data_IF_084566005345
#
_entry.id   IF_084566005345
#
_cell.length_a   1.000
_cell.length_b   1.000
_cell.length_c   1.000
_cell.angle_alpha   90.00
_cell.angle_beta   90.00
_cell.angle_gamma   90.00
#
_symmetry.space_group_name_H-M   'P 1'
#
loop_
_entity.id
_entity.type
_entity.pdbx_description
1 polymer ?
#
# COMPACT_ATOMS: atom_id res chain seq x y z
N UNK A 1 25.19 -31.42 26.36
CA UNK A 1 24.21 -31.15 27.74
C UNK A 1 24.52 -31.02 29.30
N UNK A 2 24.36 -32.43 29.77
CA UNK A 2 24.34 -33.45 31.40
C UNK A 2 25.79 -32.46 31.90
N UNK A 3 26.68 -33.27 31.25
CA UNK A 3 28.17 -32.65 31.48
C UNK A 3 28.38 -31.20 31.45
N UNK A 4 28.16 -30.05 30.64
CA UNK A 4 28.02 -28.98 30.04
C UNK A 4 27.44 -27.76 31.56
N UNK A 5 26.06 -28.86 32.30
CA UNK A 5 25.24 -27.95 33.22
C UNK A 5 25.96 -28.56 34.35
N UNK A 6 26.52 -29.83 34.96
CA UNK A 6 27.60 -29.92 36.08
C UNK A 6 28.64 -28.96 36.22
N UNK A 7 29.32 -28.86 34.58
CA UNK A 7 30.44 -27.46 34.75
C UNK A 7 29.98 -26.05 34.83
N UNK A 8 28.91 -25.70 34.96
CA UNK A 8 28.32 -24.58 34.97
C UNK A 8 27.90 -24.26 36.13
N UNK A 9 26.67 -25.48 36.64
CA UNK A 9 26.36 -25.52 38.17
C UNK A 9 27.94 -25.15 38.81
N UNK A 10 29.08 -25.74 39.10
CA UNK A 10 30.08 -25.30 39.63
C UNK A 10 30.99 -23.70 39.64
N UNK A 11 29.95 -22.90 38.52
CA UNK A 11 30.87 -21.59 38.29
C UNK A 11 29.92 -20.76 39.00
N UNK A 12 28.19 -21.15 38.44
CA UNK A 12 27.35 -20.33 38.50
C UNK A 12 26.17 -21.26 38.55
N UNK A 13 25.47 -21.24 40.08
CA UNK A 13 24.31 -22.50 40.43
C UNK A 13 22.95 -21.54 39.84
N UNK A 14 22.53 -20.83 39.28
CA UNK A 14 21.74 -19.88 38.46
C UNK A 14 21.80 -20.41 36.48
N UNK A 15 23.21 -20.30 36.31
CA UNK A 15 23.23 -20.62 34.93
C UNK A 15 23.16 -21.94 34.96
N UNK A 16 24.00 -22.42 35.55
CA UNK A 16 23.28 -24.60 35.88
C UNK A 16 22.04 -24.84 35.71
N UNK A 17 21.36 -23.97 36.37
CA UNK A 17 19.61 -24.08 36.70
C UNK A 17 18.90 -23.88 35.37
N UNK A 18 19.33 -22.72 34.66
CA UNK A 18 18.78 -22.39 33.43
C UNK A 18 19.16 -23.12 32.05
N UNK A 19 20.28 -23.77 32.18
CA UNK A 19 20.25 -24.52 31.52
C UNK A 19 19.97 -25.65 31.73
N UNK A 20 18.91 -26.36 32.85
CA UNK A 20 18.28 -27.52 33.36
C UNK A 20 16.97 -27.19 32.62
N UNK A 21 16.72 -26.09 33.08
CA UNK A 21 15.28 -25.97 32.47
C UNK A 21 15.07 -25.54 30.70
N UNK A 22 16.17 -25.08 30.34
CA UNK A 22 16.15 -25.46 28.96
C UNK A 22 16.18 -27.14 28.35
N UNK A 23 16.88 -27.33 28.63
CA UNK A 23 17.07 -29.18 28.44
C UNK A 23 15.61 -29.92 29.01
N UNK A 24 14.87 -29.35 30.14
CA UNK A 24 13.47 -30.00 30.48
C UNK A 24 12.50 -29.92 29.62
N UNK A 25 12.28 -28.45 29.38
CA UNK A 25 11.28 -27.91 28.20
C UNK A 25 11.52 -28.34 26.80
N UNK A 26 12.73 -28.38 26.32
CA UNK A 26 13.09 -28.77 24.78
C UNK A 26 12.29 -30.54 25.16
N UNK A 27 12.65 -31.70 25.90
CA UNK A 27 12.50 -32.98 25.95
C UNK A 27 10.77 -32.59 26.15
N UNK A 28 10.12 -31.71 26.91
CA UNK A 28 8.56 -31.66 26.42
C UNK A 28 8.13 -31.22 25.16
N UNK A 29 8.73 -30.63 24.61
CA UNK A 29 8.79 -29.87 23.00
C UNK A 29 8.91 -31.76 22.41
N UNK A 30 9.75 -31.88 22.26
CA UNK A 30 10.20 -33.45 21.47
C UNK A 30 9.28 -34.43 21.53
N UNK A 31 8.92 -34.53 23.08
CA UNK A 31 8.06 -35.64 23.68
C UNK A 31 6.47 -34.73 22.85
N UNK A 32 5.90 -33.71 22.14
CA UNK A 32 4.76 -33.52 22.24
C UNK A 32 4.05 -33.45 23.07
N UNK A 33 4.55 -33.12 24.48
CA UNK A 33 3.69 -33.10 25.53
C UNK A 33 2.62 -31.70 25.43
N UNK A 34 1.23 -32.00 25.86
CA UNK A 34 -0.20 -31.44 26.00
C UNK A 34 0.65 -29.88 26.80
N UNK A 35 -0.39 -29.13 26.36
CA UNK A 35 -0.28 -27.65 27.09
C UNK A 35 -0.33 -27.85 28.46
N UNK A 36 -1.23 -28.29 29.10
CA UNK A 36 -1.14 -28.77 30.56
C UNK A 36 -0.17 -29.14 30.84
N UNK A 37 0.73 -30.21 30.49
CA UNK A 37 1.88 -30.52 30.96
C UNK A 37 3.23 -29.68 30.97
N UNK A 38 3.07 -28.46 30.01
CA UNK A 38 3.97 -27.48 30.08
C UNK A 38 4.23 -26.31 31.00
N UNK A 39 2.15 -26.01 31.23
CA UNK A 39 2.10 -25.06 32.36
C UNK A 39 2.07 -25.68 34.15
N UNK A 40 2.44 -27.26 33.92
CA UNK A 40 2.55 -28.35 35.14
C UNK A 40 4.32 -27.81 35.25
N UNK A 41 4.67 -28.24 34.06
CA UNK A 41 6.53 -28.03 34.28
C UNK A 41 6.83 -26.44 34.75
N UNK A 42 6.16 -25.86 34.28
CA UNK A 42 6.87 -24.01 34.74
C UNK A 42 6.28 -23.62 35.90
N UNK A 43 4.65 -24.31 36.77
CA UNK A 43 4.59 -24.20 37.88
C UNK A 43 5.75 -25.28 39.28
N UNK A 44 6.01 -25.98 38.68
CA UNK A 44 6.61 -27.03 39.71
C UNK A 44 8.15 -26.59 39.37
N UNK A 45 9.31 -26.18 38.35
CA UNK A 45 10.45 -25.29 38.58
C UNK A 45 10.11 -24.37 38.80
N UNK A 46 9.35 -23.15 39.09
CA UNK A 46 9.06 -22.16 39.72
C UNK A 46 8.91 -22.52 41.30
N UNK A 47 8.55 -23.11 41.92
CA UNK A 47 7.63 -23.36 42.97
C UNK A 47 6.91 -23.13 43.09
N UNK A 48 5.92 -21.76 42.18
CA UNK A 48 4.64 -20.90 42.35
C UNK A 48 3.93 -21.53 41.42
N UNK A 49 2.46 -21.18 41.84
CA UNK A 49 1.17 -21.45 40.21
C UNK A 49 1.51 -21.02 39.12
N UNK A 50 1.46 -21.43 38.00
CA UNK A 50 1.66 -21.08 36.76
C UNK A 50 0.43 -20.84 36.33
N UNK A 51 0.21 -19.98 35.45
CA UNK A 51 -1.32 -19.63 35.08
C UNK A 51 -1.08 -19.09 33.39
N UNK A 52 -1.83 -20.10 32.49
CA UNK A 52 -1.86 -19.50 30.87
C UNK A 52 -3.17 -19.05 30.39
N UNK A 53 -3.14 -18.01 30.47
CA UNK A 53 -4.70 -16.97 29.65
C UNK A 53 -4.71 -16.81 28.33
N UNK A 54 -4.99 -17.61 27.22
CA UNK A 54 -4.83 -16.95 25.59
C UNK A 54 -6.54 -16.90 25.25
N UNK A 55 -7.24 -15.57 25.35
CA UNK A 55 -8.63 -15.32 25.06
C UNK A 55 -8.51 -15.05 23.30
N UNK A 56 -7.91 -15.43 22.27
CA UNK A 56 -8.38 -15.48 21.81
C UNK A 56 -8.55 -16.84 20.77
N UNK A 57 -7.81 -18.24 21.47
CA UNK A 57 -8.04 -19.38 21.61
C UNK A 57 -8.27 -20.10 22.59
N UNK A 58 -9.31 -19.18 23.45
CA UNK A 58 -10.26 -19.60 24.48
C UNK A 58 -9.43 -20.74 25.71
N UNK A 59 -8.38 -20.49 25.95
CA UNK A 59 -7.41 -21.62 26.11
C UNK A 59 -7.45 -21.08 27.78
N UNK A 60 -7.83 -21.56 29.04
CA UNK A 60 -8.01 -21.13 30.41
C UNK A 60 -7.27 -22.11 31.40
N UNK A 61 -5.77 -22.47 31.82
CA UNK A 61 -4.91 -22.93 32.54
C UNK A 61 -4.19 -22.81 33.62
N UNK A 62 -4.54 -23.17 34.75
CA UNK A 62 -3.86 -22.49 36.32
C UNK A 62 -3.72 -24.02 36.74
N UNK A 63 -1.99 -24.18 37.14
CA UNK A 63 -1.45 -25.73 37.88
C UNK A 63 -0.91 -25.59 38.85
N UNK A 64 -1.01 -25.16 40.27
CA UNK A 64 -0.68 -25.11 41.40
C UNK A 64 1.55 -25.57 41.42
N UNK A 65 2.14 -25.08 42.71
CA UNK A 65 2.99 -25.53 42.60
C UNK A 65 3.15 -26.87 42.78
N UNK A 66 2.43 -27.72 43.73
CA UNK A 66 2.31 -29.27 43.52
C UNK A 66 2.28 -29.59 42.06
N UNK A 67 1.99 -29.38 41.25
CA UNK A 67 1.89 -29.85 39.71
C UNK A 67 0.13 -30.10 39.31
N UNK A 68 -0.59 -29.45 40.27
CA UNK A 68 -1.94 -30.17 39.99
C UNK A 68 -2.69 -28.92 39.50
N UNK A 69 -3.59 -29.09 39.01
CA UNK A 69 -4.68 -28.64 38.25
C UNK A 69 -5.58 -27.59 39.00
N UNK A 70 -5.95 -26.28 39.17
CA UNK A 70 -6.65 -25.55 39.87
C UNK A 70 -7.16 -24.64 39.22
N UNK A 71 -8.53 -24.68 38.21
CA UNK A 71 -9.00 -23.93 37.13
C UNK A 71 -9.68 -22.93 38.31
N UNK A 72 -9.45 -21.56 37.81
CA UNK A 72 -10.30 -20.09 38.77
C UNK A 72 -10.51 -18.98 37.41
N UNK A 73 -11.78 -18.24 38.03
CA UNK A 73 -12.39 -17.46 36.87
C UNK A 73 -11.65 -16.14 37.32
N UNK A 74 -11.19 -15.85 38.80
CA UNK A 74 -11.12 -14.49 39.20
C UNK A 74 -9.84 -13.59 38.44
N UNK A 75 -9.54 -12.86 37.30
CA UNK A 75 -8.01 -12.62 36.19
C UNK A 75 -6.84 -12.52 37.30
N UNK A 76 -5.54 -12.80 36.33
CA UNK A 76 -4.19 -12.81 36.74
C UNK A 76 -4.06 -11.42 36.92
N UNK A 77 -3.27 -11.13 38.27
CA UNK A 77 -2.44 -9.39 38.61
C UNK A 77 -1.50 -9.45 37.34
N UNK A 78 -1.96 -8.09 36.77
CA UNK A 78 -1.14 -7.51 35.74
C UNK A 78 0.37 -7.28 36.74
N UNK A 79 0.73 -7.05 38.04
CA UNK A 79 1.94 -6.95 38.50
C UNK A 79 2.55 -8.38 38.46
N UNK A 80 2.03 -9.44 38.48
CA UNK A 80 3.02 -10.91 38.29
C UNK A 80 4.27 -10.72 37.06
N UNK A 81 5.09 -11.65 37.35
CA UNK A 81 6.14 -12.29 36.29
C UNK A 81 5.26 -12.97 34.99
N UNK A 82 5.57 -12.54 34.21
CA UNK A 82 4.95 -12.87 32.83
C UNK A 82 5.66 -12.98 31.47
N UNK A 83 5.19 -14.18 30.65
CA UNK A 83 5.64 -13.70 29.16
C UNK A 83 4.79 -13.98 28.07
N UNK A 84 4.58 -13.46 27.01
CA UNK A 84 3.76 -13.41 25.79
C UNK A 84 4.34 -14.54 25.32
N UNK A 85 2.89 -15.17 24.79
CA UNK A 85 3.25 -16.64 23.84
C UNK A 85 3.95 -16.06 22.63
N UNK A 86 3.45 -15.11 21.87
CA UNK A 86 3.92 -14.37 20.54
C UNK A 86 3.79 -12.83 21.19
N UNK A 87 4.99 -12.14 20.22
CA UNK A 87 5.02 -10.45 20.42
C UNK A 87 3.30 -10.22 19.77
N UNK A 88 3.07 -9.14 20.66
CA UNK A 88 1.65 -8.69 20.34
C UNK A 88 0.47 -9.63 20.37
N UNK A 89 0.59 -10.69 20.71
CA UNK A 89 -0.40 -11.27 20.81
C UNK A 89 -1.47 -11.00 22.09
N UNK A 90 -2.53 -11.48 22.27
CA UNK A 90 -3.07 -11.21 24.09
C UNK A 90 -2.85 -13.16 24.35
N UNK A 91 -2.38 -13.77 23.79
CA UNK A 91 -1.99 -15.30 24.66
C UNK A 91 -0.70 -14.63 25.54
N UNK A 92 -0.66 -15.25 26.97
CA UNK A 92 -0.17 -14.94 28.38
C UNK A 92 0.34 -16.35 29.03
N UNK A 93 1.44 -15.91 29.92
CA UNK A 93 1.69 -17.28 30.64
C UNK A 93 1.99 -16.45 31.96
N UNK A 94 1.54 -15.90 33.31
CA UNK A 94 2.50 -15.48 34.43
C UNK A 94 2.53 -16.57 35.60
N UNK A 95 3.37 -16.65 36.57
CA UNK A 95 4.00 -16.95 37.65
C UNK A 95 3.23 -16.03 38.79
N UNK A 96 2.16 -17.23 39.20
CA UNK A 96 1.54 -16.35 40.90
C UNK A 96 2.31 -15.73 41.93
N UNK A 97 2.70 -14.89 42.34
CA UNK A 97 3.31 -14.24 43.58
C UNK A 97 2.34 -13.86 44.20
N UNK A 98 2.07 -14.07 45.61
CA UNK A 98 1.31 -13.42 46.61
C UNK A 98 -0.26 -14.21 46.73
N UNK A 99 -0.72 -14.96 47.08
CA UNK A 99 -1.82 -15.95 46.84
C UNK A 99 -1.86 -16.66 48.25
N UNK A 100 -2.98 -16.75 48.89
CA UNK A 100 -3.45 -16.98 50.03
C UNK A 100 -3.02 -19.32 50.22
N UNK A 101 -1.90 -19.73 49.86
CA UNK A 101 -1.79 -20.93 50.07
C UNK A 101 0.07 -21.25 50.68
N UNK A 102 0.50 -20.65 50.63
CA UNK A 102 1.78 -21.02 51.84
C UNK A 102 1.00 -20.44 53.55
N UNK A 103 1.62 -21.67 54.00
CA UNK A 103 1.21 -21.88 55.47
C UNK A 103 1.92 -21.01 56.27
N UNK A 104 1.51 -20.37 57.05
CA UNK A 104 2.81 -19.39 57.88
C UNK A 104 3.66 -19.97 58.38
N UNK A 105 5.15 -19.66 58.60
CA UNK A 105 6.21 -19.65 59.20
C UNK A 105 5.75 -19.19 60.37
N UNK A 106 5.94 -19.69 61.48
CA UNK A 106 6.02 -19.28 63.12
C UNK A 106 6.58 -18.22 63.29
N UNK A 107 6.02 -17.22 64.16
CA UNK A 107 6.20 -15.72 64.08
C UNK A 107 7.30 -15.39 64.83
N UNK A 108 8.48 -14.54 64.41
CA UNK A 108 9.32 -14.09 65.35
C UNK A 108 10.01 -12.87 63.95
N UNK A 109 10.19 -11.68 65.04
CA UNK A 109 10.35 -10.04 64.14
C UNK A 109 10.96 -10.09 62.62
N UNK A 110 10.87 -9.39 61.70
CA UNK A 110 10.92 -7.60 61.82
C UNK A 110 10.26 -6.96 61.26
N UNK A 111 9.81 -5.53 60.91
CA UNK A 111 9.04 -5.08 60.52
C UNK A 111 9.84 -5.02 58.96
N UNK A 112 8.96 -4.77 57.72
CA UNK A 112 8.84 -4.93 56.33
C UNK A 112 8.36 -3.85 55.52
N UNK A 113 9.14 -3.05 54.75
CA UNK A 113 8.20 -1.94 54.39
C UNK A 113 7.22 -2.46 53.35
N UNK A 114 6.53 -1.40 52.22
CA UNK A 114 5.72 -1.87 51.53
C UNK A 114 6.84 -2.48 50.18
N UNK A 115 6.07 -3.88 49.71
CA UNK A 115 7.18 -4.58 49.04
C UNK A 115 7.52 -3.56 47.91
N UNK A 116 8.45 -3.35 47.34
CA UNK A 116 9.18 -3.53 46.12
C UNK A 116 9.16 -4.38 45.07
N UNK A 117 8.08 -4.50 43.42
CA UNK A 117 7.97 -5.21 42.72
C UNK A 117 9.24 -6.40 42.22
N UNK A 118 9.77 -7.30 43.21
CA UNK A 118 10.96 -8.30 42.88
C UNK A 118 10.98 -8.42 41.73
N UNK A 119 11.82 -8.18 40.69
CA UNK A 119 12.35 -8.62 39.68
C UNK A 119 12.38 -10.77 39.26
N UNK A 120 12.02 -10.70 38.25
CA UNK A 120 11.86 -12.45 38.08
C UNK A 120 13.19 -12.79 38.31
N UNK A 121 13.90 -13.39 39.07
CA UNK A 121 15.19 -14.22 38.71
C UNK A 121 15.75 -14.83 37.86
N UNK A 122 17.01 -15.24 37.21
CA UNK A 122 17.35 -15.49 35.65
C UNK A 122 16.63 -16.99 35.61
N UNK A 123 16.42 -17.51 36.54
CA UNK A 123 15.73 -19.12 36.51
C UNK A 123 14.27 -18.60 35.82
N UNK A 124 13.58 -18.00 37.03
CA UNK A 124 12.12 -17.35 36.61
C UNK A 124 11.84 -17.22 35.11
N UNK A 125 12.69 -15.95 34.54
CA UNK A 125 12.59 -15.62 33.66
C UNK A 125 12.74 -16.57 32.00
N UNK A 126 13.88 -17.29 32.48
CA UNK A 126 14.08 -18.72 31.55
C UNK A 126 13.32 -19.49 31.86
N UNK A 127 12.28 -19.90 32.70
CA UNK A 127 11.22 -20.49 33.01
C UNK A 127 10.09 -20.26 32.15
N UNK A 128 9.89 -19.10 32.17
CA UNK A 128 8.46 -18.03 31.24
C UNK A 128 8.53 -18.39 30.04
N UNK A 129 10.27 -17.91 29.49
CA UNK A 129 10.68 -18.08 27.83
C UNK A 129 10.39 -19.45 27.57
N UNK A 130 10.96 -20.42 27.97
CA UNK A 130 11.08 -21.90 27.61
C UNK A 130 9.31 -22.15 27.65
N UNK A 131 8.87 -21.81 28.80
CA UNK A 131 7.32 -22.52 28.61
C UNK A 131 6.70 -21.87 28.08
N UNK A 132 6.26 -20.69 27.71
CA UNK A 132 5.63 -19.98 26.69
C UNK A 132 6.15 -20.04 25.23
N UNK A 133 7.27 -20.17 25.15
CA UNK A 133 8.03 -20.72 23.87
C UNK A 133 7.39 -22.10 23.12
N UNK A 134 7.45 -22.86 24.05
CA UNK A 134 6.82 -24.31 23.98
C UNK A 134 5.60 -24.65 23.90
N UNK A 135 4.49 -24.00 24.49
CA UNK A 135 3.35 -23.39 24.94
C UNK A 135 2.78 -23.03 23.44
N UNK A 136 3.08 -22.00 22.59
CA UNK A 136 3.18 -21.42 21.32
C UNK A 136 3.47 -22.92 20.52
N UNK A 137 4.00 -23.50 19.84
CA UNK A 137 4.73 -24.60 19.07
C UNK A 137 3.27 -25.56 19.52
N UNK A 138 3.21 -25.47 21.01
CA UNK A 138 1.87 -26.73 21.03
C UNK A 138 0.87 -26.10 20.49
N UNK A 139 0.08 -24.80 20.90
CA UNK A 139 -1.09 -24.84 19.85
C UNK A 139 -1.45 -24.35 18.71
N UNK A 140 0.18 -23.23 18.49
CA UNK A 140 0.09 -23.22 17.12
C UNK A 140 0.21 -24.84 16.36
N UNK A 141 0.22 -25.84 16.49
CA UNK A 141 0.16 -27.07 16.26
C UNK A 141 -1.30 -27.88 16.23
N UNK A 142 -1.53 -27.79 17.64
CA UNK A 142 -2.98 -28.30 17.75
C UNK A 142 -4.25 -27.91 17.16
N UNK A 143 -4.04 -26.26 17.03
CA UNK A 143 -5.45 -26.03 15.85
C UNK A 143 -5.17 -25.85 14.99
N UNK A 144 -3.76 -26.11 14.17
CA UNK A 144 -3.27 -25.89 13.09
C UNK A 144 -3.56 -24.18 12.86
N UNK A 145 -2.40 -23.27 13.01
CA UNK A 145 -1.92 -22.30 12.54
C UNK A 145 -1.57 -22.54 10.87
N UNK A 146 -2.64 -22.69 10.28
CA UNK A 146 -2.81 -22.10 8.76
C UNK A 146 -2.12 -21.15 8.59
N UNK A 147 -1.03 -20.45 7.61
CA UNK A 147 -0.46 -19.41 7.75
C UNK A 147 -1.67 -18.47 7.50
N UNK A 148 -1.50 -17.28 7.55
CA UNK A 148 -2.46 -15.88 7.35
C UNK A 148 -2.63 -15.70 5.36
N UNK A 149 -1.91 -16.55 4.63
CA UNK A 149 -2.06 -17.07 3.10
C UNK A 149 -1.93 -18.40 3.12
N UNK A 150 -3.06 -18.96 3.88
CA UNK A 150 -3.73 -19.96 3.39
C UNK A 150 -4.48 -20.06 1.86
N UNK A 151 -3.61 -20.60 1.14
CA UNK A 151 -4.27 -20.76 -0.51
C UNK A 151 -5.52 -21.10 -0.67
N UNK A 152 -5.97 -22.24 0.04
CA UNK A 152 -7.23 -22.67 -0.12
C UNK A 152 -8.33 -21.63 0.34
N UNK A 153 -8.29 -21.15 1.91
CA UNK A 153 -8.67 -20.19 2.00
C UNK A 153 -8.83 -18.84 1.54
N UNK A 154 -8.17 -17.96 0.54
CA UNK A 154 -7.85 -17.11 -0.17
C UNK A 154 -8.76 -17.39 -1.54
N UNK A 155 -8.62 -18.62 -2.20
CA UNK A 155 -9.29 -19.42 -3.29
C UNK A 155 -10.92 -19.60 -2.92
N UNK A 156 -11.14 -20.12 -1.60
CA UNK A 156 -12.58 -19.77 -0.95
C UNK A 156 -13.31 -18.70 -1.20
N UNK A 157 -12.35 -17.69 -1.09
CA UNK A 157 -12.83 -16.36 -0.37
C UNK A 157 -13.03 -15.59 -1.62
N UNK A 158 -12.05 -15.66 -2.73
CA UNK A 158 -12.35 -14.91 -4.00
C UNK A 158 -13.46 -15.83 -4.92
N UNK A 159 -13.48 -17.15 -4.44
CA UNK A 159 -14.76 -17.43 -5.55
C UNK A 159 -15.91 -16.90 -5.48
N UNK A 160 -16.70 -16.37 -6.68
CA UNK A 160 -17.99 -15.70 -6.80
C UNK A 160 -18.89 -16.62 -6.21
N UNK A 161 -18.99 -18.06 -6.94
CA UNK A 161 -19.63 -19.29 -6.79
C UNK A 161 -19.28 -19.81 -5.58
N UNK A 162 -18.46 -19.96 -4.66
CA UNK A 162 -18.26 -20.26 -3.10
C UNK A 162 -19.66 -20.15 -2.31
N UNK A 163 -20.35 -20.49 -1.28
CA UNK A 163 -21.24 -20.47 -0.53
C UNK A 163 -20.94 -18.72 0.72
N UNK A 164 -21.65 -18.27 0.57
CA UNK A 164 -21.26 -16.94 1.74
C UNK A 164 -20.89 -17.52 3.54
N UNK A 165 -21.55 -18.46 3.18
CA UNK A 165 -20.69 -18.79 4.60
C UNK A 165 -19.95 -19.52 4.46
N UNK A 166 -19.09 -20.45 3.49
CA UNK A 166 -17.85 -20.77 3.40
C UNK A 166 -16.89 -19.64 2.91
N UNK A 167 -16.85 -18.57 2.41
CA UNK A 167 -16.38 -17.21 2.38
C UNK A 167 -16.08 -16.70 3.72
N UNK A 168 -17.33 -16.09 4.59
CA UNK A 168 -17.66 -15.94 5.71
C UNK A 168 -16.50 -16.47 6.49
N UNK A 169 -16.46 -18.21 6.79
CA UNK A 169 -15.27 -18.76 7.74
C UNK A 169 -14.16 -18.34 7.00
N UNK A 170 -14.06 -18.33 5.42
CA UNK A 170 -12.82 -18.22 5.14
C UNK A 170 -11.73 -17.04 5.64
N UNK A 171 -12.57 -15.95 5.29
CA UNK A 171 -12.28 -14.25 6.16
C UNK A 171 -11.77 -14.60 7.28
N UNK A 172 -12.89 -15.21 8.37
CA UNK A 172 -12.37 -15.32 9.66
C UNK A 172 -11.39 -15.98 10.30
N UNK A 173 -11.18 -17.62 9.68
CA UNK A 173 -9.85 -17.89 9.51
C UNK A 173 -8.54 -17.13 8.99
N UNK A 174 -8.61 -16.54 8.04
CA UNK A 174 -7.53 -15.82 7.27
C UNK A 174 -7.03 -14.20 8.53
N UNK A 175 -7.93 -14.18 9.25
CA UNK A 175 -7.79 -12.85 10.09
C UNK A 175 -8.39 -11.51 9.50
N UNK A 176 -9.33 -11.80 8.77
CA UNK A 176 -10.37 -10.54 8.43
C UNK A 176 -11.21 -10.16 8.92
N UNK A 177 -11.98 -8.79 9.40
CA UNK A 177 -12.69 -8.72 10.37
C UNK A 177 -13.69 -8.40 8.93
N UNK A 178 -15.55 -9.04 9.06
CA UNK A 178 -15.55 -9.19 8.15
C UNK A 178 -16.99 -7.94 8.02
N UNK A 179 -16.90 -6.81 9.09
CA UNK A 179 -16.96 -5.34 8.85
C UNK A 179 -15.92 -4.59 8.37
N UNK A 180 -14.83 -4.90 8.14
CA UNK A 180 -13.56 -4.29 7.74
C UNK A 180 -13.66 -4.27 6.22
N UNK A 181 -13.04 -3.08 5.24
CA UNK A 181 -12.97 -3.05 3.83
C UNK A 181 -11.76 -3.82 3.87
N UNK A 182 -12.04 -4.49 2.70
CA UNK A 182 -10.16 -5.31 2.23
C UNK A 182 -10.37 -5.38 0.59
N UNK A 183 -9.00 -5.56 0.20
CA UNK A 183 -8.22 -5.10 -1.35
C UNK A 183 -7.85 -6.72 -1.59
N UNK A 184 -8.36 -7.25 -2.93
CA UNK A 184 -7.60 -8.14 -3.78
C UNK A 184 -6.60 -8.12 -4.74
N UNK A 185 -5.61 -8.68 -4.11
CA UNK A 185 -4.02 -8.57 -5.20
C UNK A 185 -3.55 -9.43 -5.75
N UNK A 186 -3.58 -8.81 -7.21
CA UNK A 186 -3.37 -9.52 -7.96
C UNK A 186 -1.95 -9.79 -8.55
N UNK A 187 -0.61 -10.56 -8.21
CA UNK A 187 0.47 -10.80 -8.62
C UNK A 187 0.91 -11.18 -10.07
N UNK A 188 1.39 -11.29 -10.46
CA UNK A 188 1.59 -12.17 -11.96
C UNK A 188 2.18 -13.51 -11.69
N UNK A 189 3.88 -13.20 -11.01
CA UNK A 189 3.87 -14.61 -10.85
C UNK A 189 4.10 -15.21 -9.08
N UNK A 190 2.41 -15.12 -8.62
CA UNK A 190 1.93 -15.55 -7.43
C UNK A 190 1.26 -15.72 -7.31
N UNK A 191 0.45 -16.06 -6.04
CA UNK A 191 -0.81 -16.47 -5.67
C UNK A 191 -1.99 -15.30 -5.57
N UNK A 192 -2.76 -15.81 -5.51
CA UNK A 192 -3.95 -14.06 -4.71
C UNK A 192 -3.60 -14.18 -3.53
N UNK A 193 -3.56 -12.73 -2.83
CA UNK A 193 -3.33 -12.31 -1.50
C UNK A 193 -5.02 -11.25 -1.21
N UNK A 194 -5.45 -10.79 -0.30
CA UNK A 194 -6.06 -10.45 0.23
C UNK A 194 -5.23 -9.44 1.44
N UNK A 195 -5.25 -7.67 1.15
CA UNK A 195 -5.19 -7.22 2.52
C UNK A 195 -5.92 -6.40 3.02
N UNK A 196 -6.29 -6.04 4.09
CA UNK A 196 -6.98 -4.91 4.62
C UNK A 196 -7.22 -3.46 3.93
N UNK A 197 -8.08 -2.78 3.72
CA UNK A 197 -7.51 -1.21 2.90
C UNK A 197 -6.80 -0.73 3.32
N UNK A 198 -6.92 -0.67 4.85
CA UNK A 198 -6.04 0.58 5.65
C UNK A 198 -4.75 -0.09 5.83
N UNK A 199 -4.15 -1.10 5.49
CA UNK A 199 -2.44 -2.04 5.35
C UNK A 199 -1.77 -0.83 4.05
N UNK A 200 -3.07 -0.66 3.25
CA UNK A 200 -1.61 0.08 2.03
C UNK A 200 -1.95 1.51 2.14
N UNK A 201 -2.16 2.05 3.26
CA UNK A 201 -1.91 3.79 3.34
C UNK A 201 -0.54 3.97 4.03
N UNK A 202 0.20 3.11 3.99
CA UNK A 202 1.77 3.40 4.58
C UNK A 202 2.50 4.06 3.21
N UNK A 203 2.58 5.27 3.10
CA UNK A 203 2.90 6.15 1.92
C UNK A 203 4.16 5.21 1.07
N UNK A 204 4.01 4.78 -0.52
CA UNK A 204 4.93 4.40 -1.49
C UNK A 204 5.57 6.12 -1.82
N UNK A 205 5.45 7.01 -0.81
CA UNK A 205 6.04 8.49 -1.67
C UNK A 205 6.94 8.93 -1.48
N UNK A 206 8.22 8.56 -2.99
CA UNK A 206 9.41 9.08 -3.16
C UNK A 206 9.85 7.70 -3.92
N UNK A 207 9.81 7.01 -4.70
CA UNK A 207 10.37 6.54 -5.36
C UNK A 207 10.91 7.00 -7.24
N UNK A 208 10.79 7.84 -7.10
CA UNK A 208 11.13 8.61 -8.53
C UNK A 208 11.97 9.69 -8.43
N UNK A 209 13.32 9.32 -7.97
CA UNK A 209 14.16 9.47 -8.10
C UNK A 209 15.68 8.82 -8.02
N UNK A 210 16.25 9.27 -9.45
CA UNK A 210 17.00 9.06 -9.43
C UNK A 210 18.28 9.06 -8.73
N UNK A 211 19.01 8.44 -8.19
CA UNK A 211 20.23 8.59 -7.50
C UNK A 211 21.41 9.43 -8.00
N UNK A 212 21.15 10.65 -7.54
CA UNK A 212 22.15 11.58 -8.67
C UNK A 212 22.97 11.56 -7.66
N UNK A 213 24.50 11.43 -8.05
CA UNK A 213 26.01 11.68 -7.61
C UNK A 213 26.34 12.70 -6.74
N UNK A 214 26.64 12.19 -5.59
CA UNK A 214 26.95 13.47 -4.82
C UNK A 214 27.98 14.56 -5.15
N UNK A 215 28.23 15.62 -5.38
CA UNK A 215 29.17 16.83 -5.70
C UNK A 215 29.58 17.16 -4.79
N UNK A 216 31.19 17.56 -4.59
CA UNK A 216 31.45 17.79 -3.36
C UNK A 216 31.25 19.26 -3.36
N UNK A 217 31.12 19.79 -1.76
CA UNK A 217 30.69 21.57 -1.53
C UNK A 217 31.74 22.12 -1.80
N UNK A 218 31.66 23.00 -2.87
CA UNK A 218 32.91 24.17 -2.95
C UNK A 218 32.25 25.31 -2.48
N UNK A 219 33.17 25.80 -1.17
CA UNK A 219 32.65 27.02 -0.27
C UNK A 219 32.17 28.16 -0.81
N UNK A 220 31.45 29.55 0.09
CA UNK A 220 31.00 30.43 -0.81
C UNK A 220 32.20 31.42 -1.14
N UNK A 221 32.32 31.93 -2.05
CA UNK A 221 32.88 33.30 -2.69
C UNK A 221 32.35 34.64 -2.72
N UNK A 222 32.55 35.57 -2.59
CA UNK A 222 31.85 36.74 -2.38
C UNK A 222 31.87 37.05 -4.07
N UNK A 223 30.17 38.29 -3.50
CA UNK A 223 29.99 38.89 -4.59
C UNK A 223 31.08 39.67 -5.33
N UNK A 224 30.85 40.42 -7.03
CA UNK A 224 31.88 40.92 -7.84
C UNK A 224 30.98 41.56 -8.75
N UNK A 225 30.83 43.16 -9.14
CA UNK A 225 29.53 43.08 -9.64
C UNK A 225 29.81 43.41 -10.95
N UNK A 226 29.27 43.29 -11.88
CA UNK A 226 29.39 43.38 -13.32
C UNK A 226 28.79 44.67 -14.24
N UNK A 227 29.61 45.48 -14.82
CA UNK A 227 29.21 47.03 -15.21
C UNK A 227 27.91 47.11 -16.14
N UNK A 228 27.48 48.61 -16.50
CA UNK A 228 26.73 49.14 -17.63
C UNK A 228 27.92 49.18 -18.77
N UNK A 229 27.51 49.43 -19.99
CA UNK A 229 27.73 50.33 -21.01
C UNK A 229 25.63 50.06 -21.82
N UNK A 230 25.13 51.32 -21.32
CA UNK A 230 25.59 52.82 -21.47
C UNK A 230 24.47 52.42 -22.98
N UNK A 231 24.02 53.59 -23.31
CA UNK A 231 23.00 53.41 -24.85
C UNK A 231 23.47 54.71 -25.47
N UNK A 232 23.23 54.98 -26.49
CA UNK A 232 22.94 56.03 -27.77
C UNK A 232 22.62 56.30 -28.64
N UNK A 233 21.86 57.70 -28.88
CA UNK A 233 20.62 57.70 -29.91
C UNK A 233 21.09 57.83 -31.38
N UNK A 234 20.00 57.32 -32.14
CA UNK A 234 19.95 57.52 -33.81
C UNK A 234 18.46 57.61 -34.10
N UNK A 235 18.18 58.78 -34.88
CA UNK A 235 16.99 59.30 -35.20
C UNK A 235 16.37 59.36 -36.83
N UNK A 236 15.26 59.27 -37.17
CA UNK A 236 14.01 59.11 -38.31
C UNK A 236 13.01 58.19 -38.63
N UNK A 237 11.95 58.53 -38.03
CA UNK A 237 10.98 58.85 -39.66
C UNK A 237 11.78 57.97 -40.59
N UNK A 238 10.56 57.92 -41.17
CA UNK A 238 8.79 58.20 -41.49
C UNK A 238 7.79 57.11 -41.43
N UNK A 239 6.27 57.30 -41.24
CA UNK A 239 5.46 56.46 -42.10
C UNK A 239 5.05 54.98 -42.18
N UNK A 240 4.35 54.43 -42.51
CA UNK A 240 2.64 54.98 -42.87
C UNK A 240 1.56 53.98 -42.15
N UNK A 241 0.75 54.08 -41.62
CA UNK A 241 -0.93 53.33 -41.51
C UNK A 241 -1.03 52.33 -41.95
N UNK A 242 -1.38 51.33 -40.73
CA UNK A 242 -2.21 50.49 -40.90
C UNK A 242 -3.77 50.52 -40.89
N UNK A 243 -4.85 50.04 -42.10
CA UNK A 243 -6.32 50.00 -41.91
C UNK A 243 -6.68 50.02 -42.81
N UNK A 244 -7.45 47.94 -42.65
CA UNK A 244 -8.83 47.86 -42.94
C UNK A 244 -10.24 47.88 -44.25
N UNK A 245 -10.81 47.40 -44.50
CA UNK A 245 -12.05 46.62 -44.91
C UNK A 245 -11.98 46.81 -46.39
N UNK A 246 -13.60 45.92 -46.76
CA UNK A 246 -13.91 45.93 -47.72
C UNK A 246 -14.01 44.74 -48.82
N UNK A 247 -15.11 44.11 -48.79
CA UNK A 247 -15.31 43.01 -50.36
C UNK A 247 -16.61 44.09 -51.45
N UNK A 248 -16.31 43.95 -52.61
CA UNK A 248 -17.37 43.94 -53.41
C UNK A 248 -18.19 42.87 -54.22
N UNK A 249 -19.35 42.12 -53.81
CA UNK A 249 -19.95 41.42 -55.01
C UNK A 249 -20.61 42.58 -56.34
N UNK A 250 -21.04 41.63 -56.82
CA UNK A 250 -22.12 40.99 -57.90
C UNK A 250 -22.42 40.14 -58.99
N UNK A 251 -23.34 39.47 -58.93
CA UNK A 251 -24.17 39.30 -60.36
C UNK A 251 -24.00 37.38 -60.50
N UNK A 252 -25.06 37.21 -61.19
CA UNK A 252 -25.73 35.91 -61.76
C UNK A 252 -24.99 35.64 -63.04
N UNK A 253 -25.31 34.42 -64.00
CA UNK A 253 -26.97 33.92 -63.95
C UNK A 253 -26.84 32.38 -64.66
N UNK A 254 -27.92 31.45 -64.62
CA UNK A 254 -27.96 30.35 -65.26
C UNK A 254 -27.88 28.91 -64.64
N UNK A 255 -28.21 28.19 -64.73
CA UNK A 255 -29.71 27.49 -64.90
C UNK A 255 -30.08 26.64 -65.74
N UNK A 256 -30.22 25.41 -65.03
CA UNK A 256 -31.75 23.99 -65.76
C UNK A 256 -31.40 22.93 -64.76
N UNK A 257 -32.90 21.94 -64.63
CA UNK A 257 -33.10 20.88 -64.25
C UNK A 257 -34.00 20.02 -65.41
N UNK A 258 -34.70 19.13 -64.45
CA UNK A 258 -35.44 18.76 -63.56
C UNK A 258 -35.07 16.92 -63.26
N UNK A 259 -35.63 16.69 -62.27
CA UNK A 259 -37.11 16.24 -62.10
C UNK A 259 -37.03 15.31 -60.89
N UNK A 260 -38.21 15.68 -59.27
CA UNK A 260 -39.34 15.18 -59.48
C UNK A 260 -40.18 13.92 -59.54
N UNK A 261 -40.08 12.87 -58.18
CA UNK A 261 -41.27 12.40 -57.47
C UNK A 261 -40.73 11.41 -56.19
N UNK A 262 -41.49 11.05 -55.31
CA UNK A 262 -42.68 11.72 -54.32
C UNK A 262 -42.62 11.50 -52.86
N UNK A 263 -43.67 12.27 -52.58
CA UNK A 263 -43.67 11.90 -50.93
C UNK A 263 -45.09 10.88 -50.86
N UNK A 264 -45.98 10.59 -49.37
CA UNK A 264 -45.73 11.73 -48.45
C UNK A 264 -46.23 11.59 -46.83
N UNK A 265 -46.25 13.01 -46.05
CA UNK A 265 -46.53 13.10 -45.27
C UNK A 265 -46.65 12.34 -43.68
N UNK A 266 -46.62 13.14 -42.76
CA UNK A 266 -46.37 13.02 -41.32
C UNK A 266 -47.56 13.79 -40.77
N UNK A 267 -48.20 14.30 -39.73
CA UNK A 267 -48.31 15.18 -38.64
C UNK A 267 -47.14 15.32 -37.43
N UNK A 268 -46.58 16.42 -37.14
CA UNK A 268 -47.01 17.78 -36.67
C UNK A 268 -47.36 17.73 -35.28
N UNK A 269 -47.54 19.06 -34.58
CA UNK A 269 -46.04 20.03 -34.16
C UNK A 269 -46.77 20.77 -33.09
N UNK A 270 -45.55 21.47 -32.36
CA UNK A 270 -45.91 22.95 -31.57
C UNK A 270 -44.46 23.15 -30.97
N UNK A 271 -43.88 23.93 -31.07
CA UNK A 271 -43.72 25.15 -31.69
C UNK A 271 -43.59 26.25 -30.17
N UNK A 272 -42.91 27.33 -29.89
CA UNK A 272 -42.32 28.15 -28.86
C UNK A 272 -43.34 29.49 -29.15
N UNK A 273 -43.23 30.25 -28.28
CA UNK A 273 -42.53 32.18 -28.34
C UNK A 273 -41.98 32.42 -27.18
N UNK A 274 -40.78 33.50 -27.56
CA UNK A 274 -40.24 34.24 -26.68
C UNK A 274 -39.88 35.87 -26.72
N UNK A 275 -39.94 36.82 -25.96
CA UNK A 275 -39.72 37.71 -26.07
C UNK A 275 -38.69 38.77 -25.06
N UNK A 276 -37.35 39.11 -25.51
CA UNK A 276 -36.61 40.37 -25.10
C UNK A 276 -36.79 41.19 -23.68
N UNK A 277 -35.56 41.02 -23.13
CA UNK A 277 -34.69 42.23 -23.04
C UNK A 277 -35.62 43.43 -21.86
N UNK A 278 -34.71 43.36 -20.72
CA UNK A 278 -34.88 44.80 -20.04
C UNK A 278 -33.47 45.43 -19.60
N UNK A 279 -33.78 46.54 -19.59
CA UNK A 279 -32.03 46.87 -18.70
C UNK A 279 -32.52 47.75 -17.12
N UNK A 280 -31.82 47.76 -16.27
CA UNK A 280 -31.80 47.94 -14.85
C UNK A 280 -31.10 48.52 -14.02
N UNK A 281 -30.56 49.49 -14.02
CA UNK A 281 -29.73 50.24 -13.14
C UNK A 281 -29.90 50.53 -11.94
N UNK A 282 -29.57 50.03 -10.80
CA UNK A 282 -28.83 51.04 -9.52
C UNK A 282 -28.22 50.22 -8.46
N UNK A 283 -27.24 51.00 -7.97
CA UNK A 283 -26.22 50.33 -6.97
C UNK A 283 -26.78 50.18 -5.59
N UNK A 284 -26.45 49.30 -4.70
CA UNK A 284 -26.28 48.92 -3.32
C UNK A 284 -24.69 49.40 -2.92
N UNK A 285 -24.87 49.89 -1.61
CA UNK A 285 -23.56 50.49 -1.16
C UNK A 285 -23.66 49.30 0.00
N UNK A 286 -22.33 48.34 0.27
CA UNK A 286 -22.03 47.08 1.57
C UNK A 286 -20.78 47.98 1.81
N UNK A 287 -20.89 47.78 3.00
CA UNK A 287 -20.28 48.76 3.97
C UNK A 287 -18.91 47.86 4.95
N UNK A 288 -17.97 48.10 4.81
CA UNK A 288 -16.99 47.78 5.22
C UNK A 288 -16.75 47.76 6.53
N UNK A 289 -16.70 46.61 7.39
CA UNK A 289 -16.02 46.10 9.14
C UNK A 289 -14.84 45.19 8.83
N UNK A 290 -14.42 45.37 10.36
CA UNK A 290 -12.70 45.44 10.30
C UNK A 290 -11.99 44.39 10.14
N UNK A 291 -10.64 43.80 10.01
CA UNK A 291 -10.04 42.65 10.49
C UNK A 291 -9.79 42.82 11.58
N UNK A 292 -9.84 40.88 12.20
CA UNK A 292 -9.44 40.87 13.16
C UNK A 292 -8.24 40.77 13.65
N UNK A 293 -7.25 41.25 14.81
CA UNK A 293 -5.81 41.18 14.96
C UNK A 293 -5.26 39.70 15.08
N UNK A 294 -3.95 39.96 14.71
CA UNK A 294 -2.77 38.70 14.72
C UNK A 294 -2.40 38.67 16.46
N UNK A 295 -2.77 37.41 17.29
CA UNK A 295 -2.51 37.45 18.13
C UNK A 295 -0.70 36.70 17.89
N UNK A 296 0.26 36.22 18.95
CA UNK A 296 1.76 35.28 18.58
C UNK A 296 1.26 34.16 18.56
N UNK A 297 1.99 33.69 17.36
CA UNK A 297 2.80 32.00 17.57
C UNK A 297 3.14 31.48 18.46
N UNK A 298 2.53 30.71 19.18
CA UNK A 298 3.83 29.70 19.91
C UNK A 298 4.31 28.75 19.25
N UNK A 299 5.69 28.35 19.01
CA UNK A 299 5.77 27.28 18.32
C UNK A 299 6.35 26.09 19.14
N UNK A 300 5.13 24.76 18.58
CA UNK A 300 6.06 23.47 19.29
C UNK A 300 7.47 23.19 19.30
N UNK A 301 7.79 22.84 20.54
CA UNK A 301 9.66 22.50 20.43
C UNK A 301 9.64 20.79 19.69
N UNK A 302 10.90 20.72 19.03
CA UNK A 302 11.33 19.25 18.80
C UNK A 302 11.75 18.38 19.79
N UNK A 303 10.26 17.60 19.86
CA UNK A 303 10.65 16.36 20.32
C UNK A 303 10.84 15.14 19.70
N UNK A 304 12.22 15.34 20.37
CA UNK A 304 13.01 14.16 19.18
C UNK A 304 12.90 12.82 19.65
N UNK A 305 11.87 11.81 19.58
CA UNK A 305 11.60 11.00 19.87
C UNK A 305 12.22 10.18 18.92
N UNK A 306 13.11 9.37 19.01
CA UNK A 306 14.00 7.90 18.51
C UNK A 306 12.89 7.06 18.63
N UNK A 307 11.92 7.07 17.11
CA UNK A 307 11.40 6.03 16.79
C UNK A 307 12.29 4.94 15.89
N UNK A 308 12.84 3.85 16.56
CA UNK A 308 13.37 2.74 16.01
C UNK A 308 12.14 2.35 15.16
N UNK A 309 12.83 2.22 13.54
CA UNK A 309 11.58 1.86 12.64
C UNK A 309 10.74 0.44 13.14
N UNK A 310 9.57 0.93 13.01
CA UNK A 310 8.66 -0.14 13.01
C UNK A 310 9.35 -1.04 11.79
N UNK A 311 8.96 -2.63 12.25
CA UNK A 311 8.95 -3.96 10.63
C UNK A 311 8.04 -3.44 10.18
N UNK A 312 8.65 -3.71 8.50
CA UNK A 312 7.88 -3.04 7.51
C UNK A 312 6.77 -3.93 7.55
N UNK A 313 5.67 -3.61 7.54
CA UNK A 313 4.21 -4.56 7.07
C UNK A 313 4.21 -5.14 6.13
N UNK A 314 3.19 -5.83 5.57
CA UNK A 314 2.84 -6.50 4.45
C UNK A 314 2.67 -5.69 3.15
N UNK A 315 3.88 -4.96 2.52
CA UNK A 315 3.51 -4.39 1.57
C UNK A 315 3.65 -5.29 0.54
N UNK A 316 3.16 -4.09 -0.88
CA UNK A 316 2.77 -4.56 -2.03
C UNK A 316 3.92 -6.00 -2.66
N UNK A 317 3.61 -6.73 -3.35
CA UNK A 317 4.43 -7.58 -3.87
C UNK A 317 5.23 -7.22 -4.85
N UNK A 318 6.18 -7.25 -4.87
CA UNK A 318 7.44 -6.78 -5.70
C UNK A 318 6.95 -7.28 -6.63
N UNK A 319 6.82 -6.45 -8.14
CA UNK A 319 7.22 -6.43 -9.75
C UNK A 319 5.35 -6.59 -10.07
N UNK A 320 4.95 -7.40 -11.41
CA UNK A 320 3.73 -6.60 -12.31
C UNK A 320 2.34 -7.34 -10.99
N UNK A 321 1.84 -6.28 -10.55
CA UNK A 321 0.83 -5.84 -9.68
C UNK A 321 -0.55 -5.43 -10.13
N UNK A 322 -1.66 -5.96 -10.09
CA UNK A 322 -3.16 -5.93 -10.07
C UNK A 322 -3.61 -5.14 -8.84
N UNK A 323 -4.14 -4.42 -8.66
CA UNK A 323 -4.77 -3.71 -6.86
C UNK A 323 -6.44 -3.94 -6.98
N UNK A 324 -7.62 -4.18 -6.53
CA UNK A 324 -8.57 -4.07 -6.85
C UNK A 324 -9.27 -3.18 -5.44
N UNK A 325 -10.43 -2.80 -6.11
CA UNK A 325 -11.03 -1.54 -4.99
C UNK A 325 -11.12 -2.39 -3.59
N UNK A 326 -10.91 -1.19 -2.65
CA UNK A 326 -11.68 -1.54 -1.24
C UNK A 326 -12.70 -1.85 -1.05
N UNK A 327 -13.66 -2.67 -0.46
CA UNK A 327 -14.73 -3.54 -0.82
C UNK A 327 -15.25 -4.20 0.60
N UNK A 328 -16.31 -4.40 1.29
CA UNK A 328 -16.61 -5.56 1.86
C UNK A 328 -16.66 -6.84 2.09
N UNK A 329 -15.81 -7.39 2.77
CA UNK A 329 -15.37 -9.33 2.79
C UNK A 329 -15.78 -9.58 1.71
N UNK A 330 -17.49 -9.75 1.63
CA UNK A 330 -18.24 -10.57 0.65
C UNK A 330 -18.05 -9.92 -1.07
N UNK A 331 -17.58 -8.65 -0.94
CA UNK A 331 -17.59 -8.31 -2.69
C UNK A 331 -15.88 -8.39 -2.94
N UNK A 332 -15.32 -9.24 -1.89
CA UNK A 332 -13.85 -9.87 -2.62
C UNK A 332 -13.60 -10.66 -3.77
N UNK A 333 -15.04 -11.37 -4.46
CA UNK A 333 -14.61 -12.10 -5.64
C UNK A 333 -14.96 -10.55 -6.88
N UNK A 334 -15.66 -9.85 -6.29
CA UNK A 334 -15.39 -8.82 -7.64
C UNK A 334 -14.15 -8.26 -6.98
N UNK A 335 -13.63 -7.27 -6.06
CA UNK A 335 -12.45 -6.89 -6.18
C UNK A 335 -11.44 -7.58 -7.00
N UNK A 336 -11.33 -9.06 -6.55
CA UNK A 336 -10.47 -9.88 -7.11
C UNK A 336 -10.27 -9.76 -8.90
N UNK A 337 -11.82 -9.90 -9.58
CA UNK A 337 -12.01 -9.73 -10.88
C UNK A 337 -11.75 -8.72 -11.65
N UNK A 338 -11.67 -7.32 -10.53
CA UNK A 338 -11.17 -6.02 -10.77
C UNK A 338 -9.72 -5.89 -10.92
N UNK A 339 -9.08 -6.60 -9.96
CA UNK A 339 -7.21 -7.08 -9.52
C UNK A 339 -6.53 -7.81 -10.76
N UNK A 340 -7.44 -8.90 -11.29
CA UNK A 340 -7.01 -9.50 -12.23
C UNK A 340 -7.06 -8.64 -13.73
N UNK A 341 -8.29 -8.10 -13.57
CA UNK A 341 -8.04 -6.61 -14.73
C UNK A 341 -7.26 -6.05 -14.84
N UNK A 342 -6.79 -5.31 -13.67
CA UNK A 342 -5.88 -4.41 -13.78
C UNK A 342 -4.75 -4.70 -13.83
N UNK A 343 -3.86 -6.01 -13.33
CA UNK A 343 -2.72 -6.65 -13.83
C UNK A 343 -2.56 -6.47 -14.96
N UNK A 344 -3.19 -6.98 -16.37
CA UNK A 344 -3.29 -6.92 -17.39
C UNK A 344 -2.72 -5.23 -18.09
N UNK A 345 -3.14 -4.60 -17.18
CA UNK A 345 -2.24 -2.97 -17.82
C UNK A 345 -1.03 -2.60 -17.06
N UNK A 346 -0.80 -3.78 -16.22
CA UNK A 346 0.93 -3.18 -15.86
C UNK A 346 1.80 -3.58 -16.69
N UNK A 347 3.16 -2.99 -16.16
CA UNK A 347 4.44 -3.41 -17.06
C UNK A 347 5.35 -3.81 -16.26
N UNK A 348 6.36 -4.93 -17.47
CA UNK A 348 7.69 -4.98 -16.47
C UNK A 348 8.42 -3.86 -16.15
N UNK A 349 8.33 -2.56 -16.19
CA UNK A 349 9.06 -1.21 -15.90
C UNK A 349 10.80 -1.40 -16.70
N UNK A 350 10.85 -2.12 -18.00
CA UNK A 350 11.94 -2.26 -18.68
C UNK A 350 12.23 -1.35 -19.44
N UNK A 351 13.81 -0.38 -19.94
CA UNK A 351 13.89 0.69 -21.09
C UNK A 351 12.43 0.02 -22.43
N UNK A 352 12.52 -1.49 -22.73
CA UNK A 352 11.69 -1.97 -23.61
C UNK A 352 10.36 -1.90 -23.61
N UNK A 353 9.94 -2.39 -22.31
CA UNK A 353 8.48 -2.08 -21.72
C UNK A 353 8.52 -1.44 -20.14
N UNK A 354 8.46 0.13 -20.27
CA UNK A 354 8.32 0.98 -19.69
C UNK A 354 6.98 1.32 -19.15
N UNK A 355 6.78 1.41 -18.40
CA UNK A 355 5.22 2.37 -17.79
C UNK A 355 4.96 1.41 -16.13
N UNK A 356 3.90 1.16 -15.49
CA UNK A 356 3.35 0.69 -13.88
C UNK A 356 3.29 -0.35 -13.26
N UNK A 357 4.53 -0.81 -12.62
CA UNK A 357 4.66 -2.35 -12.53
C UNK A 357 3.04 -2.19 -11.29
N UNK A 358 2.74 -1.38 -10.64
CA UNK A 358 1.89 -1.80 -9.96
C UNK A 358 0.24 -1.08 -10.42
N UNK A 359 -0.82 -1.75 -10.82
CA UNK A 359 -1.95 -0.73 -11.28
C UNK A 359 -3.33 -1.10 -10.09
N UNK A 360 -3.89 0.13 -10.18
CA UNK A 360 -5.49 0.35 -9.21
C UNK A 360 -6.05 0.13 -10.36
N UNK A 361 -6.87 -0.83 -9.67
CA UNK A 361 -8.26 -0.85 -10.90
C UNK A 361 -9.21 0.53 -10.71
N UNK A 362 -9.31 0.99 -9.26
CA UNK A 362 -10.06 2.57 -9.59
C UNK A 362 -9.77 3.56 -9.73
N UNK A 363 -8.28 3.54 -10.76
CA UNK A 363 -7.71 4.34 -11.56
C UNK A 363 -7.93 4.31 -12.90
N UNK A 364 -8.33 3.34 -13.35
CA UNK A 364 -8.80 2.90 -14.51
C UNK A 364 -9.42 3.44 -15.46
N UNK A 365 -10.76 3.67 -14.27
CA UNK A 365 -12.01 4.39 -14.77
C UNK A 365 -12.43 3.25 -16.24
N UNK A 366 -13.30 3.80 -17.27
CA UNK A 366 -13.83 3.52 -18.30
C UNK A 366 -12.61 2.62 -18.97
N UNK A 367 -11.16 2.94 -19.23
CA UNK A 367 -10.14 2.55 -19.65
C UNK A 367 -10.07 0.80 -19.59
N UNK A 368 -10.33 0.52 -18.34
CA UNK A 368 -10.73 -1.14 -17.77
C UNK A 368 -11.41 -1.61 -18.88
N UNK A 369 -12.18 -1.30 -19.78
CA UNK A 369 -13.42 -1.81 -20.33
C UNK A 369 -12.58 -1.88 -21.68
N UNK A 370 -11.23 -1.93 -22.11
CA UNK A 370 -10.59 -1.99 -23.13
C UNK A 370 -10.24 -3.98 -22.82
N UNK A 371 -10.03 -4.14 -21.73
CA UNK A 371 -9.60 -5.52 -21.00
C UNK A 371 -10.24 -6.61 -21.98
N UNK A 372 -12.07 -6.03 -22.11
CA UNK A 372 -12.54 -7.01 -22.80
C UNK A 372 -13.11 -6.90 -23.88
N UNK A 373 -12.44 -6.05 -24.77
CA UNK A 373 -12.51 -6.41 -25.83
C UNK A 373 -10.77 -6.80 -26.53
N UNK A 374 -9.87 -6.06 -25.98
CA UNK A 374 -8.23 -7.16 -26.22
C UNK A 374 -8.45 -8.67 -25.74
N UNK A 375 -8.39 -9.40 -26.67
CA UNK A 375 -7.65 -10.27 -25.43
C UNK A 375 -6.28 -11.08 -25.70
N UNK A 376 -5.59 -11.99 -24.03
CA UNK A 376 -4.64 -12.14 -24.38
C UNK A 376 -3.90 -12.74 -25.61
N UNK A 377 -3.09 -12.74 -26.58
CA UNK A 377 -2.78 -13.19 -27.68
C UNK A 377 -3.72 -13.23 -28.69
N UNK A 378 -4.53 -12.32 -28.60
CA UNK A 378 -5.19 -11.62 -29.80
C UNK A 378 -4.25 -11.16 -30.91
N UNK A 379 -4.53 -10.87 -32.79
CA UNK A 379 -4.10 -10.39 -33.66
C UNK A 379 -3.99 -8.55 -33.26
N UNK A 380 -2.39 -7.98 -32.66
CA UNK A 380 -2.90 -7.16 -32.08
C UNK A 380 -2.85 -5.57 -33.42
N UNK A 381 -3.66 -4.74 -32.49
CA UNK A 381 -4.34 -3.09 -33.23
C UNK A 381 -3.39 -2.78 -34.35
N UNK A 382 -3.79 -2.32 -35.41
CA UNK A 382 -2.69 -1.81 -36.22
C UNK A 382 -1.50 -0.32 -35.88
N UNK A 383 -2.13 0.22 -34.65
CA UNK A 383 -1.71 0.92 -33.94
C UNK A 383 -0.43 0.34 -33.03
N UNK A 384 -0.93 -0.37 -32.59
CA UNK A 384 0.35 -1.55 -31.46
C UNK A 384 1.16 -2.10 -32.24
N UNK A 385 1.13 -2.83 -33.97
CA UNK A 385 1.85 -3.19 -34.92
C UNK A 385 2.98 -2.41 -35.37
N UNK A 386 2.26 -1.04 -35.31
CA UNK A 386 3.41 0.19 -35.63
C UNK A 386 4.17 0.37 -35.00
N UNK A 387 3.77 0.35 -33.46
CA UNK A 387 4.29 0.42 -32.34
C UNK A 387 5.21 -0.12 -32.08
N UNK A 388 5.40 -1.44 -31.98
CA UNK A 388 6.58 -2.36 -32.05
C UNK A 388 7.22 -2.78 -32.96
N UNK A 389 6.88 -2.38 -34.69
CA UNK A 389 7.45 -2.43 -35.45
C UNK A 389 8.45 -1.07 -35.60
N UNK A 390 8.29 0.27 -34.97
CA UNK A 390 9.15 1.24 -35.03
C UNK A 390 9.99 0.92 -33.10
N UNK A 391 9.85 -0.27 -32.43
CA UNK A 391 10.23 -0.46 -31.18
C UNK A 391 11.17 -1.15 -31.72
N UNK A 392 11.11 -2.24 -32.54
CA UNK A 392 12.04 -3.04 -33.08
C UNK A 392 13.68 -2.45 -33.61
N UNK A 393 12.75 -1.14 -34.75
CA UNK A 393 14.22 -0.72 -35.20
C UNK A 393 14.24 0.76 -34.79
N UNK A 394 14.03 1.09 -33.48
CA UNK A 394 14.73 2.25 -32.31
C UNK A 394 14.36 2.03 -31.01
N UNK A 395 15.53 1.06 -30.20
CA UNK A 395 15.32 1.02 -28.70
C UNK A 395 15.32 1.98 -27.50
N UNK A 396 15.40 3.08 -27.91
CA UNK A 396 15.40 4.40 -27.11
C UNK A 396 13.74 4.75 -27.15
N UNK A 397 12.65 4.25 -28.47
CA UNK A 397 11.35 4.93 -28.67
C UNK A 397 10.77 4.27 -27.92
N UNK A 398 10.66 2.93 -26.91
CA UNK A 398 9.32 2.82 -25.88
C UNK A 398 9.29 3.53 -25.01
N UNK A 399 10.42 3.99 -23.89
CA UNK A 399 10.62 4.74 -22.90
C UNK A 399 10.63 6.00 -23.70
N UNK A 400 10.67 6.74 -24.68
CA UNK A 400 10.24 8.03 -25.17
C UNK A 400 8.69 8.05 -25.41
N UNK A 401 8.20 7.27 -25.99
CA UNK A 401 6.97 7.25 -26.17
C UNK A 401 5.84 7.23 -24.53
N UNK A 402 6.37 6.85 -23.72
CA UNK A 402 5.72 5.81 -22.58
C UNK A 402 5.82 7.48 -21.12
N UNK A 403 6.98 7.70 -21.27
CA UNK A 403 7.45 9.46 -20.82
C UNK A 403 6.26 10.50 -21.69
N UNK A 404 5.77 10.32 -23.29
CA UNK A 404 5.43 11.44 -23.70
C UNK A 404 3.93 11.24 -23.45
N UNK A 405 3.78 10.11 -22.80
CA UNK A 405 2.21 9.61 -22.86
C UNK A 405 1.71 9.84 -21.47
N UNK A 406 2.70 9.89 -20.32
CA UNK A 406 2.30 9.96 -19.20
C UNK A 406 2.75 10.84 -18.48
N UNK A 407 3.07 12.18 -19.40
CA UNK A 407 3.67 13.53 -18.39
C UNK A 407 2.55 14.51 -19.43
N UNK A 408 2.08 15.46 -18.84
CA UNK A 408 1.65 16.53 -19.18
C UNK A 408 2.19 17.42 -19.65
N UNK A 409 3.63 17.51 -20.06
CA UNK A 409 4.42 18.30 -20.90
C UNK A 409 5.74 17.63 -21.52
N UNK A 410 6.52 18.10 -22.29
CA UNK A 410 7.36 17.37 -23.30
C UNK A 410 8.89 18.05 -22.43
N UNK A 411 8.46 19.08 -21.45
CA UNK A 411 9.83 19.29 -20.32
C UNK A 411 9.94 17.86 -19.44
N UNK A 412 8.98 17.93 -18.83
CA UNK A 412 8.65 16.95 -18.12
C UNK A 412 8.94 15.26 -18.43
N UNK A 413 8.58 15.36 -19.74
CA UNK A 413 8.93 14.20 -20.59
C UNK A 413 10.13 14.01 -20.75
N UNK A 414 11.00 15.43 -21.20
CA UNK A 414 12.56 15.36 -21.56
C UNK A 414 12.98 15.05 -19.84
N UNK A 415 13.03 15.28 -18.45
CA UNK A 415 13.73 15.21 -17.38
C UNK A 415 13.37 14.01 -17.15
N UNK A 416 12.18 13.21 -17.33
CA UNK A 416 11.77 11.62 -17.03
C UNK A 416 12.48 10.93 -17.79
N UNK A 417 12.74 10.90 -18.69
CA UNK A 417 13.78 10.09 -19.84
C UNK A 417 15.59 10.46 -19.56
N UNK A 418 16.04 11.79 -18.51
CA UNK A 418 17.07 12.43 -18.52
C UNK A 418 17.81 12.38 -19.74
N UNK A 419 17.24 13.37 -21.25
CA UNK A 419 17.39 14.11 -21.94
C UNK A 419 17.29 15.20 -22.09
N UNK A 420 18.26 16.11 -22.90
CA UNK A 420 17.65 17.62 -23.40
C UNK A 420 16.49 17.75 -24.50
N UNK A 421 15.63 18.75 -24.08
CA UNK A 421 14.52 18.71 -24.87
C UNK A 421 14.79 18.96 -26.41
N UNK A 422 15.55 19.61 -26.83
CA UNK A 422 16.23 19.34 -28.01
C UNK A 422 15.98 18.10 -28.81
N UNK A 423 16.71 17.45 -28.02
CA UNK A 423 16.83 15.72 -28.18
C UNK A 423 16.05 15.16 -27.91
N UNK A 424 14.45 15.49 -27.32
CA UNK A 424 13.16 14.99 -27.31
C UNK A 424 12.42 15.38 -28.19
N UNK A 425 12.58 16.75 -28.97
CA UNK A 425 11.87 16.83 -30.35
C UNK A 425 12.31 16.18 -31.27
N UNK A 426 13.59 16.10 -31.09
CA UNK A 426 14.43 15.13 -32.64
C UNK A 426 13.81 14.06 -32.54
N UNK A 427 13.94 13.25 -31.69
CA UNK A 427 13.50 11.64 -31.12
C UNK A 427 12.03 11.96 -31.54
N UNK A 428 11.02 12.87 -31.20
CA UNK A 428 9.56 13.28 -31.42
C UNK A 428 9.59 13.04 -33.07
N UNK A 429 10.28 13.83 -33.91
CA UNK A 429 10.35 13.88 -35.17
C UNK A 429 10.26 12.65 -35.79
N UNK A 430 11.48 11.94 -35.29
CA UNK A 430 11.80 10.54 -35.77
C UNK A 430 10.53 9.90 -35.62
N UNK A 431 10.05 9.73 -34.17
CA UNK A 431 8.92 8.74 -33.68
C UNK A 431 7.69 8.66 -34.51
N UNK A 432 7.14 10.10 -35.32
CA UNK A 432 5.93 10.22 -35.98
C UNK A 432 6.53 10.12 -37.30
N UNK A 433 7.80 10.11 -38.00
CA UNK A 433 7.84 9.62 -39.20
C UNK A 433 7.34 7.72 -38.90
N UNK A 434 8.11 7.02 -38.01
CA UNK A 434 8.29 5.85 -38.23
C UNK A 434 6.38 5.18 -37.73
N UNK A 435 5.90 5.93 -37.01
CA UNK A 435 4.60 5.76 -36.53
C UNK A 435 3.41 6.37 -37.87
N UNK A 436 3.87 7.04 -38.67
CA UNK A 436 3.01 7.78 -39.15
C UNK A 436 1.66 8.47 -39.05
N UNK A 437 1.55 9.44 -37.31
CA UNK A 437 0.92 9.84 -36.96
C UNK A 437 1.41 11.24 -36.01
N UNK A 438 0.82 12.00 -35.88
CA UNK A 438 1.71 13.43 -35.04
C UNK A 438 1.58 13.18 -33.55
N UNK A 439 2.33 12.64 -32.69
CA UNK A 439 2.52 12.36 -31.20
C UNK A 439 2.52 13.67 -30.23
N UNK A 440 2.71 15.11 -30.89
CA UNK A 440 2.52 16.68 -30.60
C UNK A 440 1.09 17.09 -30.00
N UNK A 441 -0.18 16.24 -30.96
CA UNK A 441 -1.20 16.69 -31.03
C UNK A 441 -1.59 16.03 -29.84
N UNK A 442 -3.09 16.44 -29.07
CA UNK A 442 -3.61 15.80 -28.53
C UNK A 442 -4.25 14.60 -28.76
N UNK A 443 -4.94 14.16 -29.85
CA UNK A 443 -5.93 13.10 -30.54
C UNK A 443 -4.35 12.33 -31.14
N UNK A 444 -3.23 12.43 -31.13
CA UNK A 444 -2.41 11.88 -31.43
C UNK A 444 -1.49 11.74 -30.39
N UNK A 445 -1.62 12.14 -28.58
CA UNK A 445 -1.44 11.28 -27.97
C UNK A 445 -2.03 10.64 -26.92
N UNK A 446 -3.48 10.58 -27.17
CA UNK A 446 -4.71 9.86 -26.86
C UNK A 446 -4.48 8.71 -27.47
N UNK A 447 -4.39 8.15 -28.83
CA UNK A 447 -4.04 7.32 -29.66
C UNK A 447 -2.78 6.73 -29.42
N UNK A 448 -1.66 7.16 -28.81
CA UNK A 448 -0.53 6.46 -28.30
C UNK A 448 -0.89 5.41 -27.13
N UNK A 449 -1.42 6.14 -26.50
CA UNK A 449 -2.19 6.30 -25.09
C UNK A 449 -2.77 4.75 -24.89
N UNK A 450 -4.03 4.74 -26.02
CA UNK A 450 -4.16 3.49 -26.21
C UNK A 450 -3.87 2.48 -26.97
N UNK A 451 -2.94 2.83 -27.76
CA UNK A 451 -2.18 2.11 -28.45
C UNK A 451 -1.14 1.00 -27.41
N UNK A 452 -0.42 2.05 -26.17
CA UNK A 452 0.25 1.53 -25.11
C UNK A 452 -0.34 0.44 -24.15
N UNK A 453 -1.53 1.11 -23.70
CA UNK A 453 -2.45 0.20 -23.24
C UNK A 453 -3.16 -1.27 -24.15
N UNK A 454 -3.52 -1.05 -24.82
CA UNK A 454 -3.63 -2.19 -25.76
C UNK A 454 -2.30 -3.12 -26.32
N UNK A 455 -1.25 -2.68 -26.26
CA UNK A 455 0.04 -3.04 -26.40
C UNK A 455 0.10 -3.97 -24.87
N UNK A 456 0.05 -4.08 -23.74
CA UNK A 456 -0.35 -4.25 -22.15
C UNK A 456 -0.99 -5.70 -22.37
N UNK A 457 -2.80 -4.96 -22.81
CA UNK A 457 -3.14 -5.92 -22.95
C UNK A 457 -3.73 -7.15 -23.69
N UNK A 458 -3.02 -7.14 -24.63
CA UNK A 458 -2.84 -8.15 -26.14
C UNK A 458 -1.87 -9.36 -25.47
N UNK A 459 -1.04 -9.57 -24.24
CA UNK A 459 0.19 -9.71 -24.39
C UNK A 459 -0.56 -11.15 -23.53
N UNK A 460 -0.29 -12.54 -23.44
CA UNK A 460 -0.60 -14.04 -23.22
C UNK A 460 -0.52 -13.70 -21.35
#
# INVERSE_FOLDING_TARGET
MKELAGRLTALDPDAGAAVRVIAYFDRLAESRAGVEALVRGAAVLAGCPARLVDPERRVHVRVEADGTRRDTEAPPDPAWPSAALSPGGAGMLWLERGGPGGLPATAQDTRSDPAEPVAPSVVEAVILERAAGAVRLVLDRTRGRAPADDPALVETLLDATAPEQARLHAARRLGLDPAAPARALAPLNGRPRVIPADAETAPLAGRTAVEAPVRPQTGPTSQAAAPRPAAVHGTASSETAAATAAQPRPVRAGGTAPARTAEPAGPAAQAAPGLRTGAGTHPVTEQAAPRPRTGPTAGPASAATGLRPAPPGPGLPAGRLGVGPAVPVLELPRSWAEARTALRFTAEGTPQDPGPQVVHAEELGGIALLAGLVAPGSEPPPDVRALEAAAANAPWLPATLDAVASTGSLRAAAAGINVHHSTLQDRLTHAEHLLGWPLRTPQGRLRLQLALAMRRLARP
#
